data_IF_456684883860
#
_entry.id   IF_456684883860
#
_cell.length_a   1.000
_cell.length_b   1.000
_cell.length_c   1.000
_cell.angle_alpha   90.00
_cell.angle_beta   90.00
_cell.angle_gamma   90.00
#
_symmetry.space_group_name_H-M   'P 1'
#
loop_
_entity.id
_entity.type
_entity.pdbx_description
1 polymer ?
#
# COMPACT_ATOMS: atom_id res chain seq x y z
N UNK A 1 13.46 -21.83 27.83
CA UNK A 1 13.75 -20.39 28.00
C UNK A 1 12.85 -19.78 26.80
N UNK A 2 11.69 -19.75 26.16
CA UNK A 2 10.81 -19.36 25.51
C UNK A 2 10.58 -17.58 25.47
N UNK A 3 11.13 -17.02 24.10
CA UNK A 3 11.25 -15.62 23.72
C UNK A 3 9.72 -15.73 23.27
N UNK A 4 8.93 -14.11 23.47
CA UNK A 4 7.51 -14.16 23.32
C UNK A 4 7.23 -13.86 21.85
N UNK A 5 6.25 -14.29 21.39
CA UNK A 5 5.75 -13.75 19.74
C UNK A 5 5.12 -12.51 19.79
N UNK A 6 5.35 -11.77 21.10
CA UNK A 6 4.25 -10.51 21.29
C UNK A 6 5.02 -8.96 21.01
N UNK A 7 5.90 -9.16 20.77
CA UNK A 7 7.46 -8.07 20.88
C UNK A 7 7.86 -7.53 19.40
N UNK A 8 7.52 -8.43 18.41
CA UNK A 8 7.79 -8.25 16.98
C UNK A 8 6.87 -7.11 16.44
N UNK A 9 5.90 -7.20 16.48
CA UNK A 9 4.97 -6.30 15.63
C UNK A 9 4.65 -4.79 16.24
N UNK A 10 5.66 -4.43 17.12
CA UNK A 10 5.28 -2.89 18.47
C UNK A 10 6.48 -2.04 17.78
N UNK A 11 7.55 -2.54 16.78
CA UNK A 11 8.97 -1.61 16.51
C UNK A 11 8.55 -1.36 14.61
N UNK A 12 8.37 -0.98 13.57
CA UNK A 12 8.22 0.12 13.32
C UNK A 12 6.88 1.15 12.80
N UNK A 13 6.34 2.04 13.81
CA UNK A 13 5.71 2.66 13.96
C UNK A 13 6.62 4.12 14.68
N UNK A 14 7.32 4.98 13.60
CA UNK A 14 7.73 5.70 14.43
C UNK A 14 8.10 7.26 13.44
N UNK A 15 6.65 8.04 13.36
CA UNK A 15 6.66 9.34 12.73
C UNK A 15 5.23 9.46 13.18
N UNK A 16 4.27 10.03 14.60
CA UNK A 16 3.50 10.24 14.32
C UNK A 16 2.93 11.53 13.75
N UNK A 17 1.58 11.54 13.19
CA UNK A 17 0.71 13.30 13.66
C UNK A 17 -0.56 12.94 13.00
N UNK A 18 -1.12 12.79 13.99
CA UNK A 18 -2.85 12.98 13.70
C UNK A 18 -3.36 14.13 13.92
N UNK A 19 -3.53 14.69 12.51
CA UNK A 19 -4.44 15.84 12.32
C UNK A 19 -4.83 15.14 11.16
N UNK A 20 -6.50 15.76 11.01
CA UNK A 20 -7.86 15.73 9.98
C UNK A 20 -7.46 16.24 8.76
N UNK A 21 -7.09 15.54 7.73
CA UNK A 21 -6.95 15.71 6.18
C UNK A 21 -8.25 15.35 5.51
N UNK A 22 -9.38 16.38 5.67
CA UNK A 22 -10.21 16.48 4.59
C UNK A 22 -9.50 17.17 3.79
N UNK A 23 -8.87 16.35 2.26
CA UNK A 23 -8.35 16.77 2.04
C UNK A 23 -9.27 17.28 0.44
N UNK A 24 -9.93 18.56 1.03
CA UNK A 24 -10.60 19.61 -0.09
C UNK A 24 -9.02 20.33 -1.10
N UNK A 25 -8.89 19.08 -2.08
CA UNK A 25 -8.14 19.66 -3.49
C UNK A 25 -9.20 20.01 -4.09
N UNK A 26 -9.50 21.41 -4.17
CA UNK A 26 -9.98 22.19 -5.13
C UNK A 26 -8.83 22.74 -6.31
N UNK A 27 -8.72 21.89 -7.13
CA UNK A 27 -8.05 22.05 -8.32
C UNK A 27 -8.23 21.00 -9.55
N UNK A 28 -9.33 21.90 -10.10
CA UNK A 28 -9.41 21.40 -11.37
C UNK A 28 -8.49 22.06 -12.30
N UNK A 29 -7.11 20.96 -12.34
CA UNK A 29 -6.11 21.23 -13.04
C UNK A 29 -6.20 20.47 -14.62
N UNK A 30 -7.33 20.80 -15.53
CA UNK A 30 -7.01 20.78 -16.98
C UNK A 30 -5.78 21.27 -17.84
N UNK A 31 -4.67 20.04 -17.00
CA UNK A 31 -3.19 20.19 -17.84
C UNK A 31 -3.30 19.23 -18.73
N UNK A 32 -2.97 19.78 -19.75
CA UNK A 32 -3.47 18.75 -20.97
C UNK A 32 -2.02 17.61 -21.08
N UNK A 33 -2.31 16.58 -21.67
CA UNK A 33 -1.28 15.32 -21.88
C UNK A 33 -0.43 15.91 -22.31
N UNK A 34 0.62 15.81 -21.67
CA UNK A 34 2.16 15.82 -21.21
C UNK A 34 2.34 14.61 -21.14
N UNK A 35 3.23 13.81 -22.33
CA UNK A 35 3.66 12.58 -22.30
C UNK A 35 4.85 12.71 -21.10
N UNK A 36 4.47 11.28 -20.00
CA UNK A 36 5.81 11.39 -19.20
C UNK A 36 6.77 11.39 -20.11
N UNK A 37 7.30 12.03 -19.09
CA UNK A 37 8.82 12.19 -19.56
C UNK A 37 9.74 11.04 -19.55
N UNK A 38 10.01 9.94 -20.86
CA UNK A 38 10.94 9.20 -20.38
C UNK A 38 12.25 9.69 -20.28
N UNK A 39 12.85 10.61 -19.67
CA UNK A 39 13.71 11.09 -19.18
C UNK A 39 13.64 11.31 -17.83
N UNK A 40 12.81 11.17 -17.16
CA UNK A 40 12.30 11.38 -15.64
C UNK A 40 12.19 9.92 -15.54
N UNK A 41 11.69 8.92 -15.98
CA UNK A 41 11.78 7.57 -15.24
C UNK A 41 13.09 6.88 -15.58
N UNK A 42 14.05 7.46 -16.15
CA UNK A 42 15.65 6.93 -16.35
C UNK A 42 16.60 6.90 -15.02
N UNK A 43 15.79 8.08 -14.02
CA UNK A 43 16.25 8.31 -12.79
C UNK A 43 16.22 7.67 -11.51
N UNK A 44 14.98 6.29 -12.03
CA UNK A 44 14.06 5.90 -11.42
C UNK A 44 14.92 4.57 -11.28
N UNK A 45 15.27 4.11 -10.30
CA UNK A 45 15.78 2.69 -9.84
C UNK A 45 15.04 1.20 -9.00
N UNK A 46 15.11 0.38 -9.32
CA UNK A 46 14.52 -0.56 -8.38
C UNK A 46 15.90 -1.84 -8.17
N UNK A 47 15.76 -1.80 -6.82
CA UNK A 47 17.08 -2.55 -6.38
C UNK A 47 17.19 -3.43 -5.45
N UNK A 48 17.71 -5.02 -5.33
CA UNK A 48 17.69 -5.67 -4.28
C UNK A 48 19.55 -5.80 -3.86
N UNK A 49 19.76 -5.44 -2.55
CA UNK A 49 20.80 -5.67 -1.93
C UNK A 49 20.95 -5.23 -0.50
N UNK A 50 22.49 -6.26 -0.13
CA UNK A 50 21.77 -6.70 1.61
C UNK A 50 21.64 -5.13 2.37
N UNK A 51 21.05 -5.24 3.67
CA UNK A 51 21.22 -4.36 4.29
C UNK A 51 21.66 -3.27 4.92
N UNK A 52 23.30 -3.70 4.81
CA UNK A 52 23.95 -3.22 5.01
C UNK A 52 24.87 -2.32 4.03
N UNK A 53 24.77 -2.79 2.73
CA UNK A 53 25.67 -2.65 1.68
C UNK A 53 25.57 -0.76 1.47
N UNK A 54 23.76 -0.52 1.89
CA UNK A 54 23.93 1.02 1.13
C UNK A 54 23.54 1.92 2.79
N UNK A 55 24.90 3.08 3.00
CA UNK A 55 24.69 3.46 4.04
C UNK A 55 23.62 4.74 4.40
N UNK A 56 22.92 4.88 3.18
CA UNK A 56 21.65 5.98 2.78
C UNK A 56 20.53 5.29 3.43
N UNK A 57 20.38 3.97 3.66
CA UNK A 57 18.79 3.04 4.13
C UNK A 57 19.19 3.86 5.93
N UNK A 58 20.05 4.01 6.45
CA UNK A 58 19.55 4.62 7.83
C UNK A 58 18.80 5.75 7.51
N UNK A 59 18.78 6.72 6.67
CA UNK A 59 17.91 7.83 6.89
C UNK A 59 16.23 7.65 6.30
N UNK A 60 15.97 6.04 6.18
CA UNK A 60 14.75 6.23 5.56
C UNK A 60 14.20 4.33 6.63
N UNK A 61 15.06 4.09 7.51
CA UNK A 61 14.05 2.74 7.78
C UNK A 61 15.07 3.34 9.56
N UNK A 62 14.11 2.71 10.43
CA UNK A 62 14.53 3.12 11.50
C UNK A 62 16.24 2.20 11.93
N UNK A 63 16.70 2.72 12.70
CA UNK A 63 18.23 2.37 13.22
C UNK A 63 17.88 0.54 13.62
N UNK A 64 17.42 0.51 14.69
CA UNK A 64 16.73 -0.37 15.43
C UNK A 64 16.28 -2.07 14.53
N UNK A 65 15.29 -1.66 13.44
CA UNK A 65 14.99 -2.42 12.15
C UNK A 65 16.33 -2.73 11.55
N UNK A 66 16.53 -1.45 11.00
CA UNK A 66 17.85 -1.84 10.15
C UNK A 66 19.11 -2.70 10.60
N UNK A 67 19.60 -2.46 11.87
CA UNK A 67 20.86 -3.40 12.33
C UNK A 67 20.28 -4.65 13.33
N UNK A 68 18.79 -4.92 13.53
CA UNK A 68 18.10 -6.01 13.39
C UNK A 68 18.44 -6.72 12.03
N UNK A 69 18.12 -6.49 10.75
CA UNK A 69 18.03 -6.80 9.72
C UNK A 69 19.23 -7.16 9.57
N UNK A 70 20.74 -6.31 9.65
CA UNK A 70 21.86 -6.44 9.24
C UNK A 70 22.60 -7.85 10.04
N UNK A 71 21.88 -7.49 11.61
CA UNK A 71 22.29 -9.11 12.37
C UNK A 71 21.60 -10.59 11.90
N UNK A 72 20.93 -10.08 11.01
CA UNK A 72 20.20 -11.33 10.89
C UNK A 72 20.20 -11.86 9.09
N UNK A 73 21.16 -10.87 8.28
CA UNK A 73 21.51 -10.99 7.14
C UNK A 73 20.54 -10.95 5.72
N UNK A 74 19.50 -10.03 6.65
CA UNK A 74 18.21 -9.57 5.26
C UNK A 74 18.98 -8.96 4.34
N UNK A 75 18.25 -8.32 3.33
CA UNK A 75 18.37 -7.50 2.08
C UNK A 75 17.11 -6.91 1.88
N UNK A 76 17.40 -5.21 1.58
CA UNK A 76 16.43 -4.07 1.21
C UNK A 76 16.12 -4.20 -0.43
N UNK A 77 14.79 -4.47 -0.07
CA UNK A 77 14.23 -3.92 -1.23
C UNK A 77 13.36 -2.57 -1.59
N UNK A 78 14.13 -1.67 -2.69
CA UNK A 78 14.09 -0.49 -2.55
C UNK A 78 13.93 0.06 -3.95
N UNK A 79 13.02 0.56 -4.61
CA UNK A 79 12.48 1.73 -5.32
C UNK A 79 13.03 3.25 -4.72
N UNK A 80 13.75 3.71 -5.67
CA UNK A 80 14.41 5.26 -5.34
C UNK A 80 14.38 5.77 -6.59
N UNK A 81 14.80 7.39 -6.51
CA UNK A 81 15.74 8.21 -7.74
C UNK A 81 16.93 8.50 -7.10
N UNK A 82 17.71 8.74 -8.21
CA UNK A 82 19.04 9.26 -7.80
C UNK A 82 18.96 10.23 -8.64
N UNK A 83 19.43 11.45 -8.52
CA UNK A 83 19.83 12.96 -8.96
C UNK A 83 21.25 13.48 -8.21
N UNK A 84 21.97 13.72 -9.12
CA UNK A 84 23.08 14.74 -8.22
C UNK A 84 23.96 13.98 -7.04
N UNK A 85 23.76 13.04 -7.01
CA UNK A 85 23.68 12.22 -5.80
C UNK A 85 22.89 12.53 -4.38
N UNK A 86 21.55 12.83 -4.81
CA UNK A 86 20.94 13.16 -4.08
C UNK A 86 19.96 11.67 -3.96
N UNK A 87 19.77 10.75 -2.95
CA UNK A 87 18.60 9.85 -3.17
C UNK A 87 17.17 10.10 -2.21
N UNK A 88 16.23 10.13 -3.17
CA UNK A 88 14.83 9.64 -2.64
C UNK A 88 13.83 8.42 -2.45
N UNK A 89 13.61 8.00 -1.60
CA UNK A 89 13.17 6.94 -1.36
C UNK A 89 11.43 6.85 -1.80
N UNK A 90 11.43 6.02 -3.09
CA UNK A 90 9.92 5.98 -3.14
C UNK A 90 9.03 4.59 -2.27
N UNK A 91 9.96 3.54 -2.65
CA UNK A 91 9.56 2.51 -1.53
C UNK A 91 10.53 1.49 -1.24
N UNK A 92 10.33 1.38 0.14
CA UNK A 92 11.29 0.30 1.14
C UNK A 92 10.94 -0.46 1.50
N UNK A 93 11.27 -1.81 1.59
CA UNK A 93 11.27 -3.10 2.47
C UNK A 93 12.23 -3.96 2.44
N UNK A 94 12.41 -4.48 4.05
CA UNK A 94 13.61 -5.17 4.35
C UNK A 94 12.93 -6.74 4.35
N UNK A 95 13.66 -7.73 4.16
CA UNK A 95 13.37 -8.76 3.61
C UNK A 95 14.07 -10.54 3.64
N UNK A 96 13.27 -10.97 4.73
CA UNK A 96 14.07 -12.20 4.80
C UNK A 96 14.81 -12.95 3.51
N UNK A 97 16.07 -13.29 3.80
CA UNK A 97 16.84 -13.95 2.83
C UNK A 97 16.25 -15.26 2.29
N UNK A 98 15.27 -15.84 2.97
CA UNK A 98 14.35 -17.50 2.62
C UNK A 98 13.31 -16.82 1.18
N UNK A 99 13.01 -15.53 0.88
CA UNK A 99 12.03 -15.08 0.36
C UNK A 99 12.68 -14.82 -0.83
N UNK A 100 14.04 -14.55 -0.99
CA UNK A 100 15.17 -13.50 -1.74
C UNK A 100 15.02 -14.99 -2.92
N UNK A 101 15.13 -16.47 -2.69
CA UNK A 101 15.30 -17.05 -3.47
C UNK A 101 14.48 -17.38 -4.52
N UNK A 102 13.04 -16.65 -4.48
CA UNK A 102 12.19 -16.55 -5.34
C UNK A 102 12.13 -15.28 -6.43
N UNK A 103 12.53 -14.15 -5.69
CA UNK A 103 12.55 -13.08 -6.05
C UNK A 103 14.26 -12.65 -7.26
N UNK A 104 14.59 -13.38 -7.98
CA UNK A 104 15.73 -13.67 -9.03
C UNK A 104 15.32 -12.96 -10.06
N UNK A 105 14.39 -12.82 -10.96
CA UNK A 105 13.81 -12.86 -12.04
C UNK A 105 13.69 -11.67 -13.10
N UNK A 106 13.47 -10.03 -12.69
CA UNK A 106 13.26 -9.06 -13.02
C UNK A 106 13.62 -7.79 -11.63
N UNK A 107 13.78 -7.11 -11.54
CA UNK A 107 14.01 -5.66 -11.20
C UNK A 107 13.74 -4.13 -11.79
N UNK A 108 13.87 -4.40 -12.71
CA UNK A 108 13.77 -2.69 -13.60
C UNK A 108 12.36 -3.30 -14.21
N UNK A 109 11.26 -3.67 -13.59
CA UNK A 109 9.84 -3.77 -14.05
C UNK A 109 8.93 -2.03 -13.31
N UNK A 110 9.67 -1.75 -11.99
CA UNK A 110 8.90 -0.65 -11.84
C UNK A 110 8.37 0.67 -12.83
N UNK A 111 9.93 0.61 -13.68
CA UNK A 111 9.81 1.77 -14.39
C UNK A 111 8.91 1.60 -15.63
N UNK A 112 8.94 0.31 -16.23
CA UNK A 112 8.16 -0.04 -17.16
C UNK A 112 6.55 -0.08 -17.25
N UNK A 113 6.07 -0.51 -15.74
CA UNK A 113 4.77 -0.72 -15.10
C UNK A 113 4.14 0.95 -15.08
N UNK A 114 5.14 1.61 -14.31
CA UNK A 114 4.53 3.15 -14.60
C UNK A 114 4.07 3.48 -15.91
N UNK A 115 5.59 3.55 -16.97
CA UNK A 115 5.11 4.21 -17.88
C UNK A 115 3.88 3.18 -18.38
N UNK A 116 3.47 1.96 -18.48
CA UNK A 116 2.46 0.94 -19.41
C UNK A 116 1.15 1.88 -18.34
N UNK A 117 1.18 2.05 -17.02
CA UNK A 117 -0.32 2.64 -16.18
C UNK A 117 -0.14 4.08 -16.58
N UNK A 118 0.68 5.15 -16.61
CA UNK A 118 1.07 6.29 -16.46
C UNK A 118 0.09 6.95 -15.73
N UNK A 119 -0.09 7.16 -14.68
CA UNK A 119 -0.70 7.71 -13.44
C UNK A 119 -0.81 9.43 -13.95
N UNK A 120 -1.89 9.98 -13.36
CA UNK A 120 -2.28 11.05 -14.52
C UNK A 120 -2.35 12.22 -13.10
N UNK A 121 -2.88 11.65 -12.08
CA UNK A 121 -3.16 12.06 -10.31
C UNK A 121 -2.54 11.57 -9.56
N UNK A 122 -1.94 12.47 -8.35
CA UNK A 122 -1.67 11.69 -6.94
C UNK A 122 -1.96 10.98 -6.93
N UNK A 123 -3.20 10.40 -6.85
CA UNK A 123 -3.94 9.75 -6.07
C UNK A 123 -3.78 8.23 -7.03
N UNK A 124 -4.11 8.53 -8.75
CA UNK A 124 -3.53 7.24 -9.22
C UNK A 124 -1.94 6.67 -9.05
N UNK A 125 -1.04 7.80 -8.80
CA UNK A 125 0.39 7.48 -8.77
C UNK A 125 0.56 6.37 -7.49
N UNK A 126 -0.72 6.90 -5.99
CA UNK A 126 -0.56 5.84 -4.84
C UNK A 126 -1.16 4.68 -4.82
N UNK A 127 -2.21 4.99 -6.28
CA UNK A 127 -2.73 3.54 -6.18
C UNK A 127 -2.02 2.58 -7.36
N UNK A 128 -1.51 2.74 -7.97
CA UNK A 128 -0.16 2.11 -8.73
C UNK A 128 0.76 2.18 -8.35
N UNK A 129 1.64 2.95 -7.07
CA UNK A 129 2.58 2.22 -6.25
C UNK A 129 2.38 1.26 -5.28
N UNK A 130 1.19 1.33 -4.41
CA UNK A 130 0.67 0.48 -3.35
C UNK A 130 0.02 -0.90 -4.22
N UNK A 131 -0.22 -1.09 -5.87
CA UNK A 131 -0.23 -1.89 -6.24
C UNK A 131 0.50 -3.01 -6.80
N UNK A 132 1.51 -2.17 -6.84
CA UNK A 132 2.94 -2.68 -7.51
C UNK A 132 3.45 -4.01 -7.08
N UNK A 133 3.65 -4.20 -5.53
CA UNK A 133 4.23 -5.64 -5.22
C UNK A 133 3.12 -7.01 -5.07
N UNK A 134 1.63 -6.68 -5.73
CA UNK A 134 0.50 -7.55 -6.08
C UNK A 134 0.56 -8.13 -7.18
N UNK A 135 1.37 -7.84 -8.41
CA UNK A 135 1.41 -8.27 -9.59
C UNK A 135 0.02 -7.80 -10.51
N UNK A 136 -0.18 -6.45 -10.93
CA UNK A 136 -0.91 -5.70 -11.03
C UNK A 136 -2.14 -6.34 -12.10
N UNK A 137 -0.93 -6.82 -12.95
CA UNK A 137 -1.71 -8.03 -14.41
C UNK A 137 -2.48 -8.38 -13.76
N UNK A 138 -2.12 -9.53 -12.56
CA UNK A 138 -3.03 -11.03 -12.12
C UNK A 138 -4.64 -10.07 -11.55
N UNK A 139 -3.93 -8.99 -11.22
CA UNK A 139 -5.55 -8.36 -10.36
C UNK A 139 -6.28 -7.43 -10.97
N UNK A 140 -5.72 -6.71 -11.84
CA UNK A 140 -6.71 -5.44 -13.22
C UNK A 140 -7.32 -6.26 -13.92
N UNK A 141 -6.85 -7.26 -14.07
CA UNK A 141 -8.07 -8.50 -15.02
C UNK A 141 -8.99 -9.05 -14.50
N UNK A 142 -9.09 -9.14 -13.26
CA UNK A 142 -9.86 -10.04 -12.67
C UNK A 142 -11.26 -9.10 -11.98
N UNK A 143 -10.40 -7.66 -11.85
CA UNK A 143 -12.01 -6.82 -10.93
C UNK A 143 -12.42 -6.11 -12.12
N UNK A 144 -13.85 -7.15 -12.67
CA UNK A 144 -14.94 -6.15 -13.26
C UNK A 144 -15.77 -6.06 -12.47
N UNK A 145 -15.96 -4.93 -11.81
CA UNK A 145 -17.06 -4.36 -11.71
C UNK A 145 -18.54 -4.80 -11.94
N UNK A 146 -18.91 -5.79 -11.31
CA UNK A 146 -20.42 -6.12 -11.59
C UNK A 146 -21.22 -5.15 -10.45
N UNK A 147 -22.07 -4.08 -11.20
CA UNK A 147 -22.42 -2.77 -10.12
C UNK A 147 -23.75 -3.69 -9.32
N UNK A 148 -23.78 -3.26 -8.00
CA UNK A 148 -25.31 -3.25 -7.55
C UNK A 148 -25.27 -1.99 -6.78
N UNK A 149 -26.74 -2.12 -6.28
CA UNK A 149 -27.36 -0.90 -6.12
C UNK A 149 -26.75 -0.76 -4.31
N UNK A 150 -27.32 -1.05 -3.84
CA UNK A 150 -26.44 -1.30 -2.07
C UNK A 150 -25.59 -0.77 -2.27
N UNK A 151 -24.61 -1.78 -2.55
CA UNK A 151 -22.94 -1.57 -2.72
C UNK A 151 -22.78 -0.47 -3.37
N UNK A 152 -23.75 0.37 -4.07
CA UNK A 152 -23.28 2.07 -4.54
C UNK A 152 -22.60 3.00 -3.31
N UNK A 153 -23.22 2.99 -2.28
CA UNK A 153 -21.98 3.79 -1.26
C UNK A 153 -20.87 3.06 -0.64
N UNK A 154 -20.92 1.81 -0.39
CA UNK A 154 -19.68 0.87 -0.06
C UNK A 154 -18.54 0.83 -1.38
N UNK A 155 -19.31 0.65 -2.61
CA UNK A 155 -17.69 0.97 -3.86
C UNK A 155 -17.39 2.43 -3.88
N UNK A 156 -18.38 3.27 -3.97
CA UNK A 156 -17.97 4.60 -3.78
C UNK A 156 -16.63 4.71 -3.03
N UNK A 157 -16.31 4.15 -1.97
CA UNK A 157 -14.98 4.17 -0.70
C UNK A 157 -14.17 3.83 -2.20
N UNK A 158 -13.84 2.78 -2.90
CA UNK A 158 -13.28 2.05 -3.53
C UNK A 158 -13.19 3.14 -5.11
N UNK A 159 -13.51 4.26 -4.95
CA UNK A 159 -13.41 4.52 -6.59
C UNK A 159 -11.94 4.99 -6.76
N UNK A 160 -11.15 5.43 -5.87
CA UNK A 160 -9.87 6.19 -6.28
C UNK A 160 -8.89 4.90 -6.06
N UNK A 161 -9.42 3.57 -5.71
CA UNK A 161 -8.41 2.14 -6.03
C UNK A 161 -8.95 1.34 -7.07
N UNK A 162 -10.24 1.91 -8.05
CA UNK A 162 -11.01 1.11 -9.07
C UNK A 162 -11.39 -0.40 -8.41
N UNK A 163 -12.35 -0.18 -7.41
CA UNK A 163 -13.25 -1.03 -6.93
C UNK A 163 -12.44 -1.93 -5.84
N UNK A 164 -10.84 -2.32 -5.63
CA UNK A 164 -10.09 -2.54 -4.76
C UNK A 164 -9.87 -2.40 -2.89
N UNK A 165 -9.92 -3.11 -2.69
CA UNK A 165 -9.58 -2.95 -0.99
C UNK A 165 -8.22 -2.93 -0.61
N UNK A 166 -7.63 -1.95 -0.53
CA UNK A 166 -6.53 -1.60 -0.37
C UNK A 166 -6.01 -0.97 0.62
N UNK A 167 -6.65 0.03 1.44
CA UNK A 167 -6.30 0.72 2.24
C UNK A 167 -6.98 1.05 3.54
N UNK A 168 -6.26 1.15 5.01
CA UNK A 168 -6.75 1.01 5.57
C UNK A 168 -8.29 1.77 6.23
N UNK A 169 -7.79 3.20 5.34
CA UNK A 169 -8.97 4.07 5.42
C UNK A 169 -10.64 3.77 5.13
N UNK A 170 -10.02 2.60 3.59
CA UNK A 170 -11.77 2.18 3.00
C UNK A 170 -11.85 1.21 3.63
N UNK A 171 -11.40 0.36 4.43
CA UNK A 171 -12.02 -0.54 5.11
C UNK A 171 -12.66 0.14 6.41
N UNK A 172 -12.12 0.82 7.14
CA UNK A 172 -12.65 2.15 8.33
C UNK A 172 -13.86 2.27 8.12
N UNK A 173 -13.70 2.97 6.92
CA UNK A 173 -14.98 4.16 6.26
C UNK A 173 -16.13 2.86 6.26
N UNK A 174 -16.20 1.82 5.37
CA UNK A 174 -17.21 0.82 5.58
C UNK A 174 -17.81 -0.19 6.78
N UNK A 175 -16.94 0.03 8.04
CA UNK A 175 -16.90 -0.49 9.18
C UNK A 175 -17.50 0.78 9.77
N UNK A 176 -17.21 2.06 9.84
CA UNK A 176 -17.82 2.95 10.69
C UNK A 176 -19.14 3.28 10.14
N UNK A 177 -19.79 2.92 8.85
CA UNK A 177 -21.25 2.64 8.62
C UNK A 177 -21.80 1.79 9.41
N UNK A 178 -21.37 1.25 10.83
CA UNK A 178 -22.36 0.39 11.28
C UNK A 178 -21.67 0.46 12.81
N UNK A 179 -20.28 0.86 13.15
CA UNK A 179 -20.13 1.16 14.21
C UNK A 179 -19.44 2.54 14.15
N UNK A 180 -20.01 2.84 15.47
CA UNK A 180 -19.27 4.42 15.49
C UNK A 180 -18.45 5.17 16.67
N UNK A 181 -17.98 4.19 17.38
CA UNK A 181 -16.74 4.12 17.95
C UNK A 181 -15.55 3.79 17.37
N UNK A 182 -14.60 4.96 17.29
CA UNK A 182 -13.19 4.80 16.84
C UNK A 182 -12.44 4.06 16.95
N UNK A 183 -12.07 3.55 18.27
CA UNK A 183 -11.33 2.25 19.04
C UNK A 183 -11.49 1.00 18.92
N UNK A 184 -12.94 1.19 18.32
CA UNK A 184 -13.78 -0.42 18.14
C UNK A 184 -13.34 -0.02 16.64
N UNK A 185 -13.71 0.52 15.78
CA UNK A 185 -13.13 0.62 14.60
C UNK A 185 -11.81 -0.29 14.05
N UNK A 186 -10.94 0.71 14.90
CA UNK A 186 -9.66 0.28 14.61
C UNK A 186 -9.33 -1.09 15.45
N UNK A 187 -10.00 -1.16 16.15
CA UNK A 187 -9.72 -2.96 16.71
C UNK A 187 -10.49 -3.75 15.64
N UNK A 188 -11.43 -3.53 15.35
CA UNK A 188 -11.93 -4.82 13.85
C UNK A 188 -11.19 -4.75 12.87
N UNK A 189 -10.57 -3.59 12.33
CA UNK A 189 -9.82 -3.42 11.01
C UNK A 189 -8.43 -4.44 11.51
N UNK A 190 -8.10 -4.01 12.87
CA UNK A 190 -6.66 -5.06 13.54
C UNK A 190 -7.11 -6.43 13.16
N UNK A 191 -8.39 -6.38 13.92
CA UNK A 191 -9.07 -8.04 13.90
C UNK A 191 -9.19 -8.76 12.83
N UNK A 192 -9.93 -8.42 11.47
CA UNK A 192 -10.04 -8.60 9.83
C UNK A 192 -8.63 -8.81 9.40
N UNK A 193 -7.80 -7.71 9.63
CA UNK A 193 -6.02 -7.97 8.74
C UNK A 193 -5.40 -9.80 9.67
N UNK A 194 -6.00 -9.48 10.53
CA UNK A 194 -5.46 -10.34 11.55
C UNK A 194 -6.54 -11.82 11.55
N UNK A 195 -7.02 -11.55 10.73
CA UNK A 195 -8.27 -12.88 10.86
C UNK A 195 -8.74 -13.44 12.29
N UNK A 196 -9.21 -12.90 13.31
CA UNK A 196 -9.70 -12.96 14.30
C UNK A 196 -11.45 -13.36 14.42
N UNK A 197 -11.33 -14.56 14.67
CA UNK A 197 -12.70 -14.90 15.20
C UNK A 197 -13.81 -14.23 14.81
N UNK A 198 -13.94 -13.14 15.85
CA UNK A 198 -14.89 -12.72 16.14
C UNK A 198 -15.24 -11.07 15.66
N UNK A 199 -13.72 -10.32 14.65
CA UNK A 199 -14.12 -9.85 13.89
C UNK A 199 -14.39 -10.06 12.44
N UNK A 200 -13.91 -11.77 12.00
CA UNK A 200 -14.69 -12.28 11.20
C UNK A 200 -16.89 -12.78 11.20
N UNK A 201 -16.92 -13.28 12.33
CA UNK A 201 -18.31 -13.35 12.87
C UNK A 201 -18.77 -12.02 12.72
N UNK A 202 -18.40 -10.84 12.88
CA UNK A 202 -19.26 -9.77 13.22
C UNK A 202 -19.40 -9.26 12.20
N UNK A 203 -18.38 -9.26 10.78
CA UNK A 203 -18.60 -8.71 9.36
C UNK A 203 -19.66 -10.00 8.79
N UNK A 204 -19.70 -11.16 9.14
CA UNK A 204 -20.79 -12.18 8.40
C UNK A 204 -22.15 -11.70 8.86
N UNK A 205 -22.62 -11.09 10.27
CA UNK A 205 -23.87 -10.56 10.30
C UNK A 205 -24.08 -9.35 10.08
N UNK A 206 -23.61 -8.41 8.88
CA UNK A 206 -23.71 -7.43 8.72
C UNK A 206 -23.83 -7.86 6.87
N UNK A 207 -25.55 -7.66 6.81
CA UNK A 207 -25.89 -8.08 5.40
C UNK A 207 -26.22 -6.72 4.84
N UNK A 208 -25.13 -6.49 3.65
CA UNK A 208 -25.32 -5.22 2.89
C UNK A 208 -26.41 -5.05 1.55
N UNK A 209 -26.44 -6.70 1.05
CA UNK A 209 -27.78 -7.27 0.12
C UNK A 209 -28.32 -8.25 0.16
N UNK A 210 -28.82 -8.61 -0.08
CA UNK A 210 -29.60 -10.17 0.16
C UNK A 210 -29.18 -11.16 -0.83
N UNK A 211 -28.16 -11.73 0.55
CA UNK A 211 -27.18 -12.83 0.20
C UNK A 211 -26.10 -12.34 -0.10
N UNK A 212 -25.38 -10.73 0.25
CA UNK A 212 -24.00 -10.81 0.18
C UNK A 212 -23.87 -10.01 1.73
N UNK A 213 -23.31 -10.77 2.38
CA UNK A 213 -22.51 -10.25 3.37
C UNK A 213 -20.87 -9.22 3.36
N UNK A 214 -21.16 -7.98 4.17
CA UNK A 214 -19.52 -7.17 4.30
C UNK A 214 -18.41 -8.17 4.32
N UNK A 215 -18.82 -9.43 4.78
CA UNK A 215 -17.31 -10.29 4.89
C UNK A 215 -16.56 -10.51 3.37
N UNK A 216 -17.73 -11.18 2.85
CA UNK A 216 -17.95 -11.57 1.23
C UNK A 216 -17.25 -10.58 0.33
N UNK A 217 -17.99 -9.33 0.54
CA UNK A 217 -17.29 -8.00 -0.38
C UNK A 217 -16.00 -7.48 0.49
N UNK A 218 -15.80 -7.63 1.58
CA UNK A 218 -13.84 -7.70 1.58
C UNK A 218 -13.51 -8.70 1.11
N UNK A 219 -13.34 -10.12 1.19
CA UNK A 219 -13.13 -11.02 0.93
C UNK A 219 -12.83 -11.32 -1.06
N UNK A 220 -13.66 -10.73 -1.37
CA UNK A 220 -13.67 -10.56 -2.95
C UNK A 220 -13.07 -9.51 -3.45
N UNK A 221 -13.11 -8.03 -2.82
CA UNK A 221 -12.04 -7.14 -2.60
C UNK A 221 -11.05 -6.72 -2.84
N UNK A 222 -10.25 -7.29 -1.26
CA UNK A 222 -9.26 -7.57 -0.69
C UNK A 222 -7.48 -7.89 -1.32
N UNK A 223 -6.96 -7.76 -1.56
CA UNK A 223 -5.91 -8.54 -1.87
C UNK A 223 -4.77 -8.77 -1.03
N UNK A 224 -4.48 -10.15 -0.99
CA UNK A 224 -4.10 -10.82 -0.06
C UNK A 224 -4.76 -11.29 0.90
N UNK A 225 -5.56 -10.68 1.42
CA UNK A 225 -6.02 -10.40 2.84
C UNK A 225 -5.85 -10.06 3.55
N UNK A 226 -5.19 -8.47 3.61
CA UNK A 226 -5.25 -7.46 4.19
C UNK A 226 -5.12 -6.08 3.60
N UNK A 227 -5.67 -5.02 4.42
CA UNK A 227 -4.97 -3.89 4.23
C UNK A 227 -3.85 -2.96 4.84
N UNK A 228 -3.44 -1.79 4.25
CA UNK A 228 -2.29 -1.13 5.07
C UNK A 228 -2.64 0.36 4.53
N UNK A 229 -1.57 1.22 5.40
CA UNK A 229 -1.65 2.57 5.09
C UNK A 229 -1.00 2.82 3.90
N UNK A 230 -1.44 3.88 3.11
CA UNK A 230 -0.79 3.88 1.99
C UNK A 230 0.78 4.55 2.04
N UNK A 231 1.28 4.46 0.66
CA UNK A 231 2.21 5.34 0.74
C UNK A 231 2.68 6.59 0.38
N UNK A 232 2.11 7.40 1.21
CA UNK A 232 2.04 8.62 0.46
C UNK A 232 3.47 9.62 0.41
N UNK A 233 4.16 9.12 1.10
CA UNK A 233 5.72 9.72 1.03
C UNK A 233 6.34 9.42 -0.10
N UNK A 234 6.31 8.30 -0.73
CA UNK A 234 6.21 7.48 -2.10
C UNK A 234 5.79 7.87 -3.06
N UNK A 235 4.63 8.33 -3.18
CA UNK A 235 3.81 8.81 -4.10
C UNK A 235 4.25 9.93 -4.74
N UNK A 236 4.15 10.38 -3.46
CA UNK A 236 4.69 12.09 -3.17
C UNK A 236 5.81 12.13 -4.45
N UNK A 237 7.18 11.82 -4.06
CA UNK A 237 8.19 11.70 -4.81
C UNK A 237 8.05 11.26 -6.43
N UNK A 238 7.92 9.93 -6.43
CA UNK A 238 7.15 9.63 -7.73
C UNK A 238 6.19 10.59 -8.51
N UNK A 239 5.33 11.43 -8.15
CA UNK A 239 4.72 12.19 -8.69
C UNK A 239 5.35 12.82 -8.73
N UNK A 240 6.25 14.01 -8.16
CA UNK A 240 7.13 14.39 -8.55
C UNK A 240 7.95 14.73 -9.45
N UNK A 241 8.50 13.43 -9.81
CA UNK A 241 9.09 13.17 -10.95
C UNK A 241 8.79 12.75 -12.60
N UNK A 242 7.38 12.50 -11.86
CA UNK A 242 6.41 12.60 -13.64
C UNK A 242 5.69 13.44 -13.81
N UNK A 243 6.38 14.99 -13.35
CA UNK A 243 5.51 16.02 -13.53
C UNK A 243 6.61 16.85 -14.13
#
# INVERSE_FOLDING_TARGET
MMLDRRDFLRTVVGGGLASILKFDIAGDIHEGNRPVSIQALSFLKEEIFPANSQPWLRRFFSEEALDWAVGNGFYAYCIYTERTSEIKLIHGTLMNPSVMADWTRERNAFAPYIEKYHPRSFKETLFYLDLYPHKPEEIIGGFHAGRSTAAGVIESMLKDTRGILLWHHQLEDMINLFVRDRTEIMALRKGINAKRPEAIEFLTQIHIEKNLTLLDFIQNRMIRGYTRYPNVTGASVLYGLLK
#
